data_IF_280303997771
#
_entry.id   IF_280303997771
#
_cell.length_a   1.000
_cell.length_b   1.000
_cell.length_c   1.000
_cell.angle_alpha   90.00
_cell.angle_beta   90.00
_cell.angle_gamma   90.00
#
_symmetry.space_group_name_H-M   'P 1'
#
loop_
_entity.id
_entity.type
_entity.pdbx_description
1 polymer ?
#
# COMPACT_ATOMS: atom_id res chain seq x y z
N UNK A 1 -62.08 2.83 -42.30
CA UNK A 1 -61.47 3.16 -41.53
C UNK A 1 -60.38 2.66 -40.56
N UNK A 2 -58.95 1.74 -40.51
CA UNK A 2 -58.83 1.05 -39.62
C UNK A 2 -57.80 1.58 -38.96
N UNK A 3 -57.62 1.85 -37.66
CA UNK A 3 -56.80 2.72 -37.21
C UNK A 3 -55.34 1.74 -37.13
N UNK A 4 -54.46 1.95 -37.65
CA UNK A 4 -53.27 0.87 -37.19
C UNK A 4 -52.55 1.52 -36.00
N UNK A 5 -52.56 1.10 -35.15
CA UNK A 5 -51.50 1.07 -33.82
C UNK A 5 -50.17 0.30 -34.19
N UNK A 6 -49.49 1.41 -34.03
CA UNK A 6 -47.60 1.22 -33.85
C UNK A 6 -47.51 0.93 -32.71
N UNK A 7 -47.25 -0.55 -32.80
CA UNK A 7 -46.46 -1.20 -31.04
C UNK A 7 -45.21 -0.46 -31.67
N UNK A 8 -44.29 0.44 -30.63
CA UNK A 8 -43.36 0.46 -29.97
C UNK A 8 -42.88 -0.06 -29.82
N UNK A 9 -41.45 -0.02 -30.38
CA UNK A 9 -39.86 -1.12 -30.41
C UNK A 9 -39.67 -1.73 -29.04
N UNK A 10 -40.22 -2.63 -28.93
CA UNK A 10 -38.98 -3.81 -27.45
C UNK A 10 -38.08 -3.18 -26.83
N UNK A 11 -37.93 -2.39 -25.34
CA UNK A 11 -36.67 -1.85 -25.28
C UNK A 11 -35.61 -3.28 -25.01
N UNK A 12 -34.59 -2.91 -25.86
CA UNK A 12 -33.54 -4.32 -26.25
C UNK A 12 -33.21 -4.12 -24.88
N UNK A 13 -33.53 -5.39 -24.02
CA UNK A 13 -32.98 -5.66 -22.68
C UNK A 13 -31.58 -5.64 -22.53
N UNK A 14 -31.12 -4.29 -22.02
CA UNK A 14 -29.34 -4.44 -21.77
C UNK A 14 -28.88 -6.01 -21.41
N UNK A 15 -28.11 -6.18 -22.44
CA UNK A 15 -27.41 -7.68 -21.80
C UNK A 15 -27.00 -7.05 -20.58
N UNK A 16 -26.60 -7.94 -19.21
CA UNK A 16 -25.93 -7.94 -18.35
C UNK A 16 -25.06 -9.05 -18.55
N UNK A 17 -23.42 -7.97 -18.14
CA UNK A 17 -22.14 -8.56 -18.82
C UNK A 17 -21.70 -9.03 -17.58
N UNK A 18 -21.74 -8.96 -16.08
CA UNK A 18 -21.34 -9.68 -15.10
C UNK A 18 -22.48 -10.35 -14.34
N UNK A 19 -21.81 -11.61 -14.74
CA UNK A 19 -22.85 -12.67 -14.17
C UNK A 19 -23.26 -13.06 -12.57
N UNK A 20 -21.85 -12.17 -12.08
CA UNK A 20 -21.68 -12.64 -10.57
C UNK A 20 -22.63 -12.07 -9.66
N UNK A 21 -22.96 -12.66 -8.22
CA UNK A 21 -23.45 -11.85 -7.46
C UNK A 21 -22.43 -11.49 -6.28
N UNK A 22 -22.58 -9.69 -5.93
CA UNK A 22 -22.03 -9.34 -5.17
C UNK A 22 -22.65 -9.13 -4.03
N UNK A 23 -22.67 -9.02 -2.48
CA UNK A 23 -23.20 -9.33 -1.98
C UNK A 23 -22.65 -9.24 -0.11
N UNK A 24 -21.92 -8.37 -0.37
CA UNK A 24 -20.43 -7.68 0.83
C UNK A 24 -19.52 -8.50 0.56
N UNK A 25 -18.34 -8.02 1.18
CA UNK A 25 -16.76 -8.27 1.15
C UNK A 25 -16.27 -9.79 0.81
N UNK A 26 -17.27 -10.58 1.45
CA UNK A 26 -16.73 -12.15 1.46
C UNK A 26 -17.21 -12.31 0.38
N UNK A 27 -18.29 -12.42 -0.81
CA UNK A 27 -18.32 -12.50 -1.63
C UNK A 27 -17.83 -12.07 -3.00
N UNK A 28 -17.75 -10.57 -2.57
CA UNK A 28 -16.14 -9.85 -3.83
C UNK A 28 -14.84 -10.75 -3.76
N UNK A 29 -14.53 -10.90 -2.33
CA UNK A 29 -13.68 -11.95 -1.92
C UNK A 29 -13.46 -13.33 -2.60
N UNK A 30 -14.07 -13.46 -2.95
CA UNK A 30 -14.67 -15.43 -4.07
C UNK A 30 -14.64 -15.19 -5.64
N UNK A 31 -14.47 -14.01 -5.88
CA UNK A 31 -15.24 -13.69 -7.61
C UNK A 31 -14.16 -12.68 -8.39
N UNK A 32 -13.55 -11.51 -7.39
CA UNK A 32 -12.65 -10.64 -7.59
C UNK A 32 -11.39 -11.17 -8.63
N UNK A 33 -10.88 -12.29 -8.78
CA UNK A 33 -9.80 -12.78 -9.64
C UNK A 33 -10.15 -14.08 -10.26
N UNK A 34 -11.83 -13.61 -10.62
CA UNK A 34 -12.14 -14.70 -11.71
C UNK A 34 -12.56 -14.02 -13.43
N UNK A 35 -11.66 -14.65 -14.13
CA UNK A 35 -11.51 -13.76 -15.49
C UNK A 35 -12.55 -14.08 -16.11
N UNK A 36 -13.28 -15.03 -16.07
CA UNK A 36 -14.68 -15.45 -16.94
C UNK A 36 -15.88 -14.09 -16.43
N UNK A 37 -15.91 -13.71 -15.09
CA UNK A 37 -17.19 -12.72 -14.71
C UNK A 37 -16.22 -11.35 -15.13
N UNK A 38 -15.00 -11.17 -15.40
CA UNK A 38 -14.73 -10.15 -15.61
C UNK A 38 -14.15 -9.87 -17.29
N UNK A 39 -13.84 -10.61 -17.92
CA UNK A 39 -13.88 -10.49 -19.42
C UNK A 39 -14.97 -9.72 -19.88
N UNK A 40 -16.39 -9.87 -20.05
CA UNK A 40 -17.14 -9.25 -20.60
C UNK A 40 -17.16 -7.55 -20.51
N UNK A 41 -16.66 -7.36 -19.04
CA UNK A 41 -16.70 -6.03 -18.48
C UNK A 41 -15.53 -5.47 -19.41
N UNK A 42 -14.30 -5.80 -19.42
CA UNK A 42 -13.07 -5.47 -20.01
C UNK A 42 -13.18 -5.58 -21.02
N UNK A 43 -13.86 -5.94 -22.35
CA UNK A 43 -14.04 -5.97 -23.60
C UNK A 43 -15.02 -4.87 -23.38
N UNK A 44 -16.25 -4.84 -22.78
CA UNK A 44 -16.93 -3.22 -23.23
C UNK A 44 -16.23 -2.18 -23.15
N UNK A 45 -15.26 -1.94 -22.04
CA UNK A 45 -14.05 -0.92 -21.53
C UNK A 45 -13.47 -0.85 -22.85
N UNK A 46 -12.76 -1.81 -22.85
CA UNK A 46 -12.05 -1.81 -24.29
C UNK A 46 -13.30 -1.47 -25.85
N UNK A 47 -14.03 -1.42 -25.90
CA UNK A 47 -14.94 -1.28 -26.86
C UNK A 47 -15.56 0.37 -26.60
N UNK A 48 -15.64 0.76 -25.45
CA UNK A 48 -15.85 2.45 -25.12
C UNK A 48 -14.82 3.43 -25.24
N UNK A 49 -13.61 2.88 -24.77
CA UNK A 49 -12.58 3.31 -25.53
C UNK A 49 -11.33 3.07 -26.54
N UNK A 50 -12.40 2.42 -27.46
CA UNK A 50 -11.01 2.28 -28.33
C UNK A 50 -9.90 1.15 -28.08
N UNK A 51 -10.33 0.59 -27.52
CA UNK A 51 -8.39 -0.09 -26.81
C UNK A 51 -8.68 -1.58 -27.74
N UNK A 52 -7.38 -1.92 -28.13
CA UNK A 52 -7.04 -3.43 -28.34
C UNK A 52 -7.51 -4.18 -27.20
N UNK A 53 -7.97 -5.41 -27.32
CA UNK A 53 -8.50 -6.22 -26.56
C UNK A 53 -7.45 -7.25 -26.84
N UNK A 54 -7.16 -7.97 -25.88
CA UNK A 54 -6.56 -9.40 -25.45
C UNK A 54 -7.34 -10.22 -24.32
N UNK A 55 -6.52 -11.46 -24.69
CA UNK A 55 -7.27 -12.37 -23.04
C UNK A 55 -6.58 -11.91 -21.99
N UNK A 56 -7.86 -12.34 -21.15
CA UNK A 56 -6.94 -11.12 -19.84
C UNK A 56 -6.22 -12.11 -19.18
N UNK A 57 -4.80 -11.70 -18.34
CA UNK A 57 -3.79 -12.48 -17.58
C UNK A 57 -3.73 -11.95 -16.25
N UNK A 58 -3.95 -13.22 -15.33
CA UNK A 58 -3.71 -12.80 -13.71
C UNK A 58 -2.53 -11.86 -13.56
N UNK A 59 -2.49 -10.95 -12.29
CA UNK A 59 -1.60 -10.42 -12.16
C UNK A 59 -1.42 -10.73 -10.18
N UNK A 60 -1.09 -10.34 -9.30
CA UNK A 60 -0.88 -10.69 -7.99
C UNK A 60 -1.73 -9.48 -7.28
N UNK A 61 -2.84 -10.63 -6.88
CA UNK A 61 -3.54 -10.07 -6.10
C UNK A 61 -4.20 -9.25 -5.38
N UNK A 62 -4.24 -8.09 -5.49
CA UNK A 62 -4.84 -7.02 -4.19
C UNK A 62 -6.18 -7.58 -3.57
N UNK A 63 -7.19 -6.29 -3.61
CA UNK A 63 -7.96 -6.07 -2.94
C UNK A 63 -9.50 -5.77 -3.88
N UNK A 64 -8.68 -5.69 -4.82
CA UNK A 64 -9.15 -4.94 -6.46
C UNK A 64 -9.21 -5.90 -7.30
N UNK A 65 -10.46 -6.54 -8.49
CA UNK A 65 -10.13 -7.00 -9.43
C UNK A 65 -9.36 -6.63 -10.60
N UNK A 66 -7.79 -7.20 -10.83
CA UNK A 66 -6.77 -6.60 -11.35
C UNK A 66 -6.18 -7.76 -12.74
N UNK A 67 -6.11 -7.13 -13.75
CA UNK A 67 -5.98 -7.99 -15.28
C UNK A 67 -5.15 -7.00 -15.83
N UNK A 68 -3.76 -8.04 -16.32
CA UNK A 68 -3.34 -7.75 -17.78
C UNK A 68 -3.69 -7.88 -19.07
N UNK A 69 -4.00 -7.09 -19.72
CA UNK A 69 -4.43 -7.19 -20.94
C UNK A 69 -3.47 -6.76 -22.12
N UNK A 70 -2.79 -7.59 -22.60
CA UNK A 70 -1.85 -7.04 -23.23
C UNK A 70 0.09 -5.99 -22.81
N UNK A 71 -0.19 -5.41 -23.28
CA UNK A 71 0.35 -3.55 -22.21
C UNK A 71 -0.59 -2.96 -21.89
N UNK A 72 -1.41 -2.76 -21.25
CA UNK A 72 -2.32 -2.69 -20.39
C UNK A 72 -2.82 -2.68 -19.27
N UNK A 73 -2.98 -2.67 -17.94
CA UNK A 73 -3.50 -3.45 -16.77
C UNK A 73 -5.06 -2.69 -16.29
N UNK A 74 -5.76 -3.17 -16.08
CA UNK A 74 -7.53 -2.96 -16.12
C UNK A 74 -8.00 -3.43 -14.37
N UNK A 75 -7.70 -2.46 -13.59
CA UNK A 75 -8.05 -2.15 -12.26
C UNK A 75 -9.61 -2.15 -12.22
N UNK A 76 -10.78 -3.10 -11.91
CA UNK A 76 -11.94 -2.67 -11.45
C UNK A 76 -12.51 -2.93 -9.83
N UNK A 77 -12.89 -1.82 -9.51
CA UNK A 77 -12.46 -1.28 -7.92
C UNK A 77 -13.99 -1.70 -7.45
N UNK A 78 -13.78 -2.68 -5.95
CA UNK A 78 -15.14 -3.10 -5.54
C UNK A 78 -16.47 -2.53 -5.31
N UNK A 79 -17.76 -3.11 -5.97
CA UNK A 79 -18.97 -1.88 -5.72
C UNK A 79 -19.31 -1.85 -4.90
N UNK A 80 -20.22 -0.76 -4.58
CA UNK A 80 -20.56 -0.29 -3.43
C UNK A 80 -21.61 -1.91 -2.47
N UNK A 81 -22.04 -2.80 -3.23
CA UNK A 81 -22.72 -3.83 -2.79
C UNK A 81 -21.73 -4.93 -2.25
N UNK A 82 -19.86 -4.74 -2.40
CA UNK A 82 -19.34 -5.70 -1.55
C UNK A 82 -18.94 -4.69 -0.04
N UNK A 83 -20.05 -3.90 0.53
CA UNK A 83 -19.70 -3.25 1.75
C UNK A 83 -18.52 -2.20 2.00
N UNK A 84 -18.21 -1.58 0.90
CA UNK A 84 -16.86 -0.40 0.97
C UNK A 84 -17.03 -0.20 -0.67
N UNK A 85 -17.12 1.31 -0.62
CA UNK A 85 -17.48 1.96 -1.42
C UNK A 85 -15.87 2.28 -1.87
N UNK A 86 -14.98 1.58 -2.70
CA UNK A 86 -13.68 1.80 -3.39
C UNK A 86 -13.63 2.59 -4.37
N UNK A 87 -14.53 3.66 -4.65
CA UNK A 87 -14.32 4.63 -6.15
C UNK A 87 -13.77 5.76 -5.42
N UNK A 88 -13.58 6.22 -4.21
CA UNK A 88 -12.59 7.24 -3.73
C UNK A 88 -11.53 6.90 -4.50
N UNK A 89 -10.55 5.32 -3.66
CA UNK A 89 -9.14 4.72 -3.77
C UNK A 89 -8.97 5.26 -5.59
N UNK A 90 -10.05 5.08 -6.22
CA UNK A 90 -9.43 4.72 -7.92
C UNK A 90 -9.63 7.10 -8.39
N UNK A 91 -10.13 7.71 -7.88
CA UNK A 91 -9.06 9.29 -7.85
C UNK A 91 -8.28 9.65 -6.96
N UNK A 92 -7.87 8.73 -5.79
CA UNK A 92 -6.98 9.20 -5.06
C UNK A 92 -5.24 8.51 -5.70
N UNK A 93 -5.73 7.67 -6.44
CA UNK A 93 -4.79 6.57 -7.33
C UNK A 93 -4.45 7.27 -8.41
N UNK A 94 -5.05 7.94 -9.43
CA UNK A 94 -5.55 9.02 -10.33
C UNK A 94 -4.52 9.93 -10.47
N UNK A 95 -5.06 10.79 -8.74
CA UNK A 95 -4.48 12.09 -8.16
C UNK A 95 -3.00 11.47 -8.26
N UNK A 96 -2.78 10.51 -7.25
CA UNK A 96 -0.83 10.22 -7.24
C UNK A 96 -0.61 9.72 -7.95
N UNK A 97 -0.97 9.19 -9.00
CA UNK A 97 -0.19 8.70 -10.43
C UNK A 97 0.04 10.23 -11.12
N UNK A 98 -0.78 11.13 -11.32
CA UNK A 98 -0.17 12.42 -11.60
C UNK A 98 0.67 13.02 -11.46
N UNK A 99 0.52 13.61 -10.15
CA UNK A 99 1.62 14.10 -9.45
C UNK A 99 2.63 13.56 -9.17
N UNK A 100 3.00 12.11 -9.00
CA UNK A 100 4.33 11.18 -9.00
C UNK A 100 4.95 11.24 -10.64
N UNK A 101 3.90 11.32 -12.00
CA UNK A 101 4.51 11.47 -13.16
C UNK A 101 5.15 12.81 -13.45
N UNK A 102 4.57 13.99 -12.73
CA UNK A 102 5.01 15.58 -12.80
C UNK A 102 6.14 15.30 -11.89
N UNK A 103 6.64 15.01 -10.67
CA UNK A 103 7.84 15.01 -10.09
C UNK A 103 8.88 14.26 -10.58
N UNK A 104 8.72 13.54 -11.54
CA UNK A 104 9.32 12.56 -12.84
C UNK A 104 9.83 11.42 -12.30
N UNK A 105 9.15 10.82 -10.91
CA UNK A 105 8.75 9.32 -10.91
C UNK A 105 8.25 8.29 -11.60
N UNK A 106 8.55 7.51 -11.88
CA UNK A 106 8.36 6.59 -12.93
C UNK A 106 7.06 5.56 -12.34
N UNK A 107 6.00 5.89 -12.92
CA UNK A 107 4.53 5.07 -12.65
C UNK A 107 4.04 4.96 -13.59
N UNK A 108 2.82 4.06 -13.98
CA UNK A 108 1.80 3.86 -14.67
C UNK A 108 0.74 5.12 -15.17
N UNK A 109 0.66 4.79 -16.64
CA UNK A 109 0.45 6.13 -17.13
C UNK A 109 -1.36 5.87 -16.86
N UNK A 110 -2.20 6.94 -16.52
CA UNK A 110 -3.82 6.67 -17.27
C UNK A 110 -4.12 6.80 -18.21
N UNK A 111 -4.33 5.36 -18.35
CA UNK A 111 -4.92 5.39 -20.08
C UNK A 111 -6.59 5.66 -20.44
N UNK A 112 -7.25 4.98 -19.34
CA UNK A 112 -8.83 5.35 -19.42
C UNK A 112 -9.35 5.45 -18.03
N UNK A 113 -10.47 5.50 -17.61
CA UNK A 113 -11.17 5.51 -16.35
C UNK A 113 -13.05 6.10 -16.68
N UNK A 114 -13.72 5.12 -16.05
CA UNK A 114 -14.79 6.00 -15.76
C UNK A 114 -15.69 4.83 -15.10
N UNK A 115 -16.96 4.74 -14.85
CA UNK A 115 -18.26 3.85 -14.19
C UNK A 115 -18.90 3.15 -15.80
N UNK A 116 -18.85 1.49 -15.16
CA UNK A 116 -19.16 0.64 -16.36
C UNK A 116 -20.52 0.48 -15.26
N UNK A 117 -21.47 1.01 -15.90
CA UNK A 117 -22.74 0.62 -15.29
C UNK A 117 -23.93 -0.68 -15.70
N UNK A 118 -23.71 -1.60 -15.33
CA UNK A 118 -24.71 -3.27 -15.89
C UNK A 118 -25.26 -3.63 -14.44
N UNK A 119 -24.98 -4.60 -14.18
CA UNK A 119 -25.50 -5.50 -12.51
C UNK A 119 -25.46 -4.64 -11.44
N UNK A 120 -23.87 -4.17 -11.33
CA UNK A 120 -23.64 -3.12 -10.51
C UNK A 120 -22.93 -2.07 -11.24
N UNK A 121 -22.45 -1.37 -10.27
CA UNK A 121 -21.70 0.51 -10.74
C UNK A 121 -20.30 -0.16 -10.62
N UNK A 122 -19.33 -0.55 -11.66
CA UNK A 122 -18.01 -0.74 -11.43
C UNK A 122 -17.07 0.39 -11.76
N UNK A 123 -16.89 1.16 -10.85
CA UNK A 123 -15.63 2.22 -11.16
C UNK A 123 -14.19 1.27 -11.74
N UNK A 124 -13.50 1.92 -12.85
CA UNK A 124 -12.45 1.00 -13.74
C UNK A 124 -11.26 2.22 -13.60
N UNK A 125 -10.58 1.91 -14.01
CA UNK A 125 -9.22 2.36 -14.15
C UNK A 125 -8.48 1.38 -15.58
N UNK A 126 -7.75 2.01 -16.12
CA UNK A 126 -7.01 0.98 -16.86
C UNK A 126 -5.59 2.45 -17.38
N UNK A 127 -4.64 1.09 -16.86
CA UNK A 127 -3.42 1.93 -17.06
C UNK A 127 -2.30 1.30 -17.60
N UNK A 128 -0.91 1.82 -18.32
CA UNK A 128 -0.28 0.90 -18.71
C UNK A 128 0.23 0.11 -17.91
N UNK A 129 1.14 -0.65 -18.41
CA UNK A 129 1.95 -1.67 -17.72
C UNK A 129 3.15 -1.57 -17.82
N UNK A 130 3.58 -1.30 -16.20
CA UNK A 130 5.45 -0.87 -15.89
C UNK A 130 5.78 -2.42 -16.31
N UNK A 131 6.95 -2.20 -17.04
CA UNK A 131 7.70 -3.20 -17.20
C UNK A 131 8.89 -3.72 -15.37
N UNK A 132 9.44 -4.41 -15.85
CA UNK A 132 10.30 -5.13 -14.23
C UNK A 132 10.24 -6.24 -13.62
N UNK A 133 10.39 -6.56 -12.82
CA UNK A 133 10.05 -7.66 -11.74
C UNK A 133 10.11 -6.95 -10.21
N UNK A 134 9.12 -7.52 -9.47
CA UNK A 134 8.57 -7.11 -8.12
C UNK A 134 9.88 -7.05 -7.29
N UNK A 135 9.67 -6.33 -6.48
CA UNK A 135 11.21 -6.25 -5.26
C UNK A 135 11.17 -7.26 -4.62
N UNK A 136 10.18 -7.97 -4.47
CA UNK A 136 10.05 -9.59 -3.95
C UNK A 136 10.87 -10.67 -4.70
N UNK A 137 10.43 -10.66 -5.74
CA UNK A 137 11.21 -11.38 -7.08
C UNK A 137 12.97 -11.01 -6.95
N UNK A 138 13.42 -10.30 -6.26
CA UNK A 138 14.88 -10.00 -6.58
C UNK A 138 15.54 -9.74 -5.22
N UNK A 139 14.72 -9.80 -3.91
CA UNK A 139 15.09 -9.66 -2.67
C UNK A 139 14.29 -10.29 -1.55
N UNK A 140 13.85 -11.74 -2.29
CA UNK A 140 13.09 -12.48 -1.51
C UNK A 140 12.88 -12.33 0.68
N UNK A 141 12.43 -11.82 0.88
CA UNK A 141 12.65 -11.13 2.55
C UNK A 141 11.97 -12.57 3.45
N UNK A 142 12.88 -12.52 4.33
CA UNK A 142 13.07 -13.99 4.97
C UNK A 142 11.40 -14.02 5.57
N UNK A 143 10.54 -14.78 5.75
CA UNK A 143 9.09 -14.85 6.92
C UNK A 143 9.80 -14.90 8.32
N UNK A 144 9.72 -13.59 9.36
CA UNK A 144 9.94 -14.35 10.43
C UNK A 144 8.81 -14.81 11.66
N UNK A 145 8.42 -14.75 10.69
CA UNK A 145 6.87 -15.39 11.72
C UNK A 145 7.61 -17.22 12.22
N UNK A 146 8.07 -17.71 11.23
CA UNK A 146 8.81 -19.41 11.24
C UNK A 146 9.39 -19.45 12.13
N UNK A 147 10.36 -18.28 12.99
CA UNK A 147 11.83 -18.52 13.49
C UNK A 147 11.51 -17.68 14.76
N UNK A 148 10.20 -16.90 14.80
CA UNK A 148 10.66 -16.61 16.79
C UNK A 148 10.15 -17.53 17.52
N UNK A 149 11.35 -17.78 18.66
CA UNK A 149 11.21 -18.87 19.47
C UNK A 149 9.91 -18.69 20.35
N UNK A 150 8.70 -19.05 20.87
CA UNK A 150 8.08 -19.32 22.03
C UNK A 150 8.54 -18.46 23.13
N UNK A 151 8.80 -17.42 23.52
CA UNK A 151 9.03 -16.91 24.93
C UNK A 151 10.33 -15.84 24.76
N UNK A 152 9.67 -14.98 24.86
CA UNK A 152 10.20 -13.49 24.90
C UNK A 152 9.82 -13.78 26.84
N UNK A 153 10.74 -14.24 27.70
CA UNK A 153 11.03 -13.73 28.76
C UNK A 153 12.05 -13.03 29.19
N UNK A 154 11.88 -11.68 29.63
CA UNK A 154 12.41 -10.65 29.94
C UNK A 154 13.95 -10.44 29.48
N UNK A 155 15.11 -11.52 28.34
CA UNK A 155 16.10 -10.57 27.32
C UNK A 155 15.67 -10.77 26.18
N UNK A 156 15.94 -9.49 25.48
CA UNK A 156 16.00 -9.67 23.61
C UNK A 156 17.27 -10.26 23.84
N UNK A 157 17.10 -11.55 22.93
CA UNK A 157 18.99 -11.67 22.49
C UNK A 157 19.72 -11.02 21.86
N UNK A 158 20.59 -10.39 22.00
CA UNK A 158 21.20 -9.23 21.54
C UNK A 158 21.79 -10.30 20.25
N UNK A 159 21.67 -8.81 19.14
CA UNK A 159 22.01 -9.25 17.87
C UNK A 159 23.46 -10.21 17.97
N UNK A 160 23.42 -11.08 17.14
CA UNK A 160 24.79 -12.05 17.20
C UNK A 160 26.12 -10.79 16.73
N UNK A 161 26.53 -10.82 17.66
CA UNK A 161 27.70 -10.08 17.50
C UNK A 161 28.60 -9.58 15.56
N UNK A 162 28.72 -8.49 15.10
CA UNK A 162 28.69 -8.31 14.11
C UNK A 162 30.59 -8.48 14.04
N UNK A 163 30.97 -9.34 14.05
CA UNK A 163 32.11 -10.13 13.30
C UNK A 163 31.71 -10.40 11.92
N UNK A 164 32.31 -9.25 11.28
CA UNK A 164 32.02 -9.58 9.83
C UNK A 164 30.93 -9.06 9.02
N UNK A 165 30.19 -7.89 9.58
CA UNK A 165 29.12 -7.59 8.48
C UNK A 165 29.88 -6.84 7.64
N UNK A 166 29.85 -7.40 6.55
CA UNK A 166 29.75 -6.23 5.26
C UNK A 166 28.13 -6.05 4.25
N UNK A 167 27.89 -4.68 4.45
CA UNK A 167 26.81 -4.19 3.78
C UNK A 167 26.62 -4.82 2.32
N UNK A 168 25.70 -5.59 1.95
CA UNK A 168 25.13 -5.54 0.60
C UNK A 168 24.70 -4.51 -0.56
N UNK A 169 25.98 -4.20 -0.97
CA UNK A 169 25.77 -3.15 -1.77
C UNK A 169 24.59 -2.61 -2.80
N UNK A 170 24.04 -3.49 -3.19
CA UNK A 170 23.54 -3.56 -4.16
C UNK A 170 22.02 -3.30 -3.61
N UNK A 171 21.79 -3.86 -2.40
CA UNK A 171 20.88 -3.29 -1.36
C UNK A 171 20.78 -1.71 -0.67
N UNK A 172 21.95 -0.96 -0.56
CA UNK A 172 22.25 0.17 0.12
C UNK A 172 22.14 0.60 -1.00
N UNK A 173 22.64 0.56 -2.43
CA UNK A 173 22.45 1.20 -3.07
C UNK A 173 21.18 1.41 -4.01
N UNK A 174 20.23 0.52 -4.08
CA UNK A 174 18.43 0.26 -4.32
C UNK A 174 17.87 1.28 -3.24
N UNK A 175 18.01 1.19 -1.80
CA UNK A 175 17.06 1.81 -1.32
C UNK A 175 18.03 3.33 -0.77
N UNK A 176 19.02 3.83 -1.24
CA UNK A 176 19.29 5.05 -1.49
C UNK A 176 18.63 5.53 -2.70
N UNK A 177 18.57 4.88 -3.61
CA UNK A 177 18.03 5.35 -5.06
C UNK A 177 16.32 5.52 -5.06
N UNK A 178 15.72 4.61 -4.52
CA UNK A 178 13.90 4.69 -3.38
C UNK A 178 14.13 6.06 -2.77
N UNK A 179 14.94 6.35 -2.02
CA UNK A 179 14.96 7.58 -1.27
C UNK A 179 15.04 9.28 -1.79
N UNK A 180 15.46 8.59 -2.71
CA UNK A 180 15.88 9.54 -3.83
C UNK A 180 14.77 9.88 -4.80
N UNK A 181 14.14 8.74 -5.00
CA UNK A 181 12.92 9.16 -5.86
C UNK A 181 11.53 9.03 -4.82
N UNK A 182 11.99 8.74 -3.39
CA UNK A 182 10.46 9.37 -2.69
C UNK A 182 10.77 11.04 -2.51
N UNK A 183 11.81 11.27 -2.37
CA UNK A 183 12.29 13.09 -1.97
C UNK A 183 11.41 13.76 -2.54
N UNK A 184 11.02 13.98 -3.66
CA UNK A 184 9.79 14.74 -4.39
C UNK A 184 8.75 14.91 -4.71
N UNK A 185 8.16 13.79 -4.44
CA UNK A 185 6.88 13.42 -3.74
C UNK A 185 6.66 13.71 -2.36
N UNK A 186 7.18 13.10 -0.97
CA UNK A 186 7.24 13.99 -0.42
C UNK A 186 7.27 15.43 0.20
N UNK A 187 6.50 15.99 -0.57
CA UNK A 187 6.06 17.23 0.00
C UNK A 187 4.71 17.79 0.56
N UNK A 188 4.41 19.03 0.53
CA UNK A 188 3.30 19.07 0.80
C UNK A 188 2.56 19.57 -0.68
N UNK A 189 1.04 18.83 -0.01
CA UNK A 189 0.34 19.43 -1.47
C UNK A 189 -1.46 19.58 -1.20
N UNK A 190 -2.25 20.00 -1.98
CA UNK A 190 -3.53 20.47 -1.72
C UNK A 190 -4.04 18.92 -1.32
N UNK A 191 -5.11 19.04 -0.42
CA UNK A 191 -6.11 18.07 0.28
C UNK A 191 -6.69 17.05 -0.80
N UNK A 192 -6.23 15.94 -1.68
CA UNK A 192 -6.83 15.38 -2.43
C UNK A 192 -7.65 13.88 -2.16
N UNK A 193 -8.24 13.71 -0.76
CA UNK A 193 -9.33 13.01 -0.03
C UNK A 193 -9.26 13.14 0.84
N UNK A 194 -9.87 12.22 1.28
CA UNK A 194 -10.45 12.03 3.08
C UNK A 194 -9.82 11.52 4.54
N UNK A 195 -8.86 10.75 3.73
CA UNK A 195 -7.89 9.83 4.63
C UNK A 195 -7.37 10.78 5.81
N UNK A 196 -7.51 10.43 7.26
CA UNK A 196 -7.19 11.35 8.13
C UNK A 196 -6.25 9.71 8.99
N UNK A 197 -5.08 9.97 8.54
CA UNK A 197 -4.01 8.62 9.23
C UNK A 197 -4.12 8.68 10.87
N UNK A 198 -4.24 10.09 11.71
CA UNK A 198 -4.07 9.69 12.97
C UNK A 198 -5.46 9.56 13.89
N UNK A 199 -6.71 10.31 13.03
CA UNK A 199 -8.04 10.20 14.03
C UNK A 199 -9.20 9.58 13.36
N UNK A 200 -8.71 8.30 12.79
CA UNK A 200 -9.51 7.62 11.68
C UNK A 200 -9.61 6.08 12.56
N UNK A 201 -11.13 6.49 13.53
CA UNK A 201 -11.24 4.98 13.87
C UNK A 201 -11.77 4.02 14.05
N UNK A 202 -11.52 3.54 12.62
CA UNK A 202 -11.74 2.50 12.08
C UNK A 202 -10.34 1.43 11.69
N UNK A 203 -9.29 2.10 11.47
CA UNK A 203 -8.02 1.98 11.53
C UNK A 203 -7.47 1.92 13.24
N UNK A 204 -8.34 1.84 14.24
CA UNK A 204 -7.45 1.26 15.36
C UNK A 204 -8.19 -0.26 15.56
N UNK A 205 -8.71 -0.44 14.54
CA UNK A 205 -8.96 -2.27 14.63
C UNK A 205 -8.00 -3.04 14.56
N UNK A 206 -6.73 -2.80 13.75
CA UNK A 206 -5.88 -3.65 13.72
C UNK A 206 -5.11 -3.75 15.03
N UNK A 207 -5.25 -2.86 15.95
CA UNK A 207 -4.29 -3.15 16.77
C UNK A 207 -5.47 -3.80 17.80
N UNK A 208 -6.63 -4.29 18.09
CA UNK A 208 -7.16 -4.65 18.77
C UNK A 208 -6.89 -6.02 19.25
N UNK A 209 -6.07 -7.12 18.32
CA UNK A 209 -5.29 -8.12 18.58
C UNK A 209 -4.23 -7.59 19.77
N UNK A 210 -3.39 -6.54 20.30
CA UNK A 210 -2.69 -6.29 20.93
C UNK A 210 -2.95 -5.96 22.42
N UNK A 211 -1.86 -6.31 23.62
CA UNK A 211 -3.12 -6.11 24.75
C UNK A 211 -3.14 -4.54 25.57
N UNK A 212 -3.91 -4.52 26.25
CA UNK A 212 -4.93 -3.32 26.53
C UNK A 212 -3.56 -2.07 26.81
N UNK A 213 -2.62 -2.24 27.58
CA UNK A 213 -1.53 -1.68 27.94
C UNK A 213 -0.70 -1.61 27.30
N UNK A 214 -0.90 -1.46 25.87
CA UNK A 214 -0.02 -1.49 24.42
C UNK A 214 -0.84 -0.35 23.92
N UNK A 215 -2.14 -0.48 23.70
CA UNK A 215 -3.12 0.30 22.96
C UNK A 215 -3.56 1.37 23.36
N UNK A 216 -3.42 1.01 24.98
CA UNK A 216 -3.57 2.81 25.68
C UNK A 216 -2.42 3.55 25.43
N UNK A 217 -0.80 2.69 26.05
CA UNK A 217 0.39 3.52 25.51
C UNK A 217 0.26 4.19 24.21
N UNK A 218 0.11 3.19 23.09
CA UNK A 218 0.05 3.68 22.09
C UNK A 218 -1.24 5.04 22.03
N UNK A 219 -2.35 4.99 22.16
CA UNK A 219 -3.19 6.20 21.59
C UNK A 219 -2.53 7.81 22.56
N UNK A 220 -1.97 7.44 24.03
CA UNK A 220 -1.57 8.57 24.64
C UNK A 220 -0.13 9.05 24.09
N UNK A 221 0.65 8.18 23.53
CA UNK A 221 1.89 8.61 22.95
C UNK A 221 1.11 10.04 21.11
N UNK A 222 0.35 8.90 20.52
CA UNK A 222 -0.16 9.68 19.37
C UNK A 222 -0.90 10.67 19.82
N UNK A 223 -1.71 11.31 21.05
CA UNK A 223 -2.30 12.44 21.66
C UNK A 223 -0.57 13.47 21.23
N UNK A 224 -0.08 13.21 22.42
CA UNK A 224 1.13 13.87 22.77
C UNK A 224 2.12 14.34 21.44
N UNK A 225 1.98 13.44 20.42
CA UNK A 225 2.67 14.14 19.25
C UNK A 225 1.73 14.61 18.32
N UNK A 226 0.63 14.92 18.53
CA UNK A 226 -0.65 15.79 17.69
C UNK A 226 -0.31 16.78 18.48
N UNK A 227 -0.26 17.12 19.91
CA UNK A 227 -0.12 18.49 20.20
C UNK A 227 1.16 19.58 19.72
N UNK A 228 2.14 18.35 19.93
CA UNK A 228 3.46 18.72 20.42
C UNK A 228 4.33 18.94 18.48
N UNK A 229 4.09 17.73 17.35
CA UNK A 229 5.04 17.45 16.45
C UNK A 229 4.19 17.34 15.26
N UNK A 230 3.01 16.84 15.39
CA UNK A 230 2.04 16.39 14.05
C UNK A 230 1.25 17.52 13.78
N UNK A 231 1.49 18.70 13.02
CA UNK A 231 0.70 19.80 12.54
C UNK A 231 0.49 19.16 11.02
N UNK A 232 -0.98 19.35 10.70
CA UNK A 232 -1.70 18.98 9.57
C UNK A 232 -0.90 19.86 8.04
N UNK A 233 -0.27 21.44 8.80
CA UNK A 233 0.57 21.99 7.83
C UNK A 233 1.82 21.57 7.17
N UNK A 234 2.38 20.75 8.22
CA UNK A 234 3.71 19.68 8.06
C UNK A 234 3.66 18.26 7.53
N UNK A 235 2.04 17.85 7.01
CA UNK A 235 1.93 16.60 6.47
C UNK A 235 2.36 16.98 5.11
N UNK A 236 2.72 15.64 4.26
CA UNK A 236 3.42 15.86 3.54
C UNK A 236 2.65 14.53 2.30
N UNK A 237 2.80 14.38 1.40
CA UNK A 237 2.01 13.44 0.45
C UNK A 237 3.04 12.20 0.69
N UNK A 238 2.72 11.26 0.95
CA UNK A 238 3.08 9.77 1.14
C UNK A 238 2.37 8.60 -0.11
N UNK A 239 2.80 8.00 -0.04
CA UNK A 239 2.53 6.97 -0.51
C UNK A 239 1.51 5.72 -0.21
N UNK A 240 1.57 5.77 1.29
CA UNK A 240 0.94 5.43 1.62
C UNK A 240 0.95 3.28 1.83
N UNK A 241 1.72 2.74 0.77
CA UNK A 241 1.56 1.45 0.99
C UNK A 241 2.79 0.72 0.05
N UNK A 242 4.30 1.15 0.88
CA UNK A 242 5.36 0.74 0.07
C UNK A 242 5.74 -0.22 0.49
N UNK A 243 5.11 -1.76 0.04
CA UNK A 243 5.20 -2.61 0.25
C UNK A 243 6.45 -3.46 -0.88
N UNK A 244 6.30 -4.85 -0.99
CA UNK A 244 7.43 -5.55 -1.92
C UNK A 244 6.51 -5.79 -3.18
N UNK A 245 5.50 -5.68 -3.45
CA UNK A 245 4.77 -5.83 -4.99
C UNK A 245 4.24 -4.88 -5.42
N UNK A 246 4.28 -3.44 -4.76
CA UNK A 246 4.02 -2.35 -5.21
C UNK A 246 5.50 -1.60 -6.06
N UNK A 247 6.53 -1.60 -5.93
CA UNK A 247 7.74 -1.62 -6.14
C UNK A 247 8.71 -2.36 -7.80
N UNK A 248 8.90 -2.11 -8.74
CA UNK A 248 8.77 -2.76 -9.89
C UNK A 248 10.42 -2.46 -10.20
N UNK A 249 11.21 -3.22 -10.51
CA UNK A 249 13.03 -2.79 -10.70
C UNK A 249 13.10 -3.64 -12.02
N UNK A 250 13.49 -2.52 -12.81
CA UNK A 250 13.91 -2.79 -14.63
C UNK A 250 15.26 -2.26 -14.73
N UNK A 251 16.27 -2.99 -14.67
CA UNK A 251 17.88 -2.07 -14.08
C UNK A 251 17.90 -1.03 -13.16
N UNK A 252 17.93 -0.16 -13.50
CA UNK A 252 18.26 1.25 -12.80
C UNK A 252 16.72 1.65 -12.51
N UNK A 253 15.62 1.62 -13.47
CA UNK A 253 14.18 1.95 -13.51
C UNK A 253 13.61 1.38 -11.87
N UNK A 254 13.10 2.13 -11.03
CA UNK A 254 11.99 1.71 -9.95
C UNK A 254 10.62 2.88 -11.08
N UNK A 255 9.54 1.64 -10.55
CA UNK A 255 8.58 2.30 -10.69
C UNK A 255 7.99 1.81 -9.70
N UNK A 256 6.98 3.23 -8.99
CA UNK A 256 5.86 2.65 -8.44
C UNK A 256 4.38 2.20 -8.54
N UNK A 257 3.75 1.33 -8.07
CA UNK A 257 2.60 0.87 -7.96
C UNK A 257 1.26 1.32 -6.99
N UNK A 258 0.35 1.35 -7.60
CA UNK A 258 -0.66 1.29 -6.80
C UNK A 258 -0.74 2.08 -5.32
N UNK A 259 -1.54 3.20 -5.58
CA UNK A 259 -1.37 4.44 -4.70
C UNK A 259 -3.05 4.49 -4.46
N UNK A 260 -3.67 3.49 -4.10
CA UNK A 260 -4.68 3.69 -3.55
C UNK A 260 -4.76 4.11 -2.00
N UNK A 261 -4.10 4.00 -1.49
CA UNK A 261 -3.46 4.10 0.28
C UNK A 261 -2.66 5.29 -0.17
N UNK A 262 -2.41 6.25 -0.63
CA UNK A 262 -2.03 7.53 -0.91
C UNK A 262 -2.29 8.76 -0.05
N UNK A 263 -1.84 9.70 0.96
CA UNK A 263 -2.70 10.26 1.44
C UNK A 263 -1.48 11.87 2.03
N UNK A 264 -1.89 12.45 2.61
CA UNK A 264 -1.43 13.26 3.21
C UNK A 264 -1.00 12.96 4.73
N UNK A 265 0.37 12.96 5.62
CA UNK A 265 0.65 12.21 7.10
C UNK A 265 2.26 12.76 7.13
N UNK A 266 2.21 12.99 8.22
CA UNK A 266 3.78 12.88 8.74
C UNK A 266 4.78 12.31 7.75
N UNK A 267 5.72 12.39 7.71
CA UNK A 267 6.97 11.36 6.81
C UNK A 267 7.19 10.41 6.94
N UNK A 268 7.07 9.83 8.33
CA UNK A 268 7.17 9.42 9.77
C UNK A 268 6.55 7.94 9.26
N UNK A 269 5.57 8.19 8.62
CA UNK A 269 4.19 7.31 7.86
C UNK A 269 4.86 6.12 7.21
N UNK A 270 5.72 6.97 5.74
CA UNK A 270 6.30 6.89 4.80
C UNK A 270 7.23 6.10 5.29
N UNK A 271 8.16 6.43 6.01
CA UNK A 271 9.21 5.99 6.34
C UNK A 271 9.58 4.40 7.17
N UNK A 272 8.52 4.52 8.30
CA UNK A 272 7.97 3.40 9.02
C UNK A 272 8.05 2.13 8.13
N UNK A 273 7.09 2.35 6.90
CA UNK A 273 6.47 1.46 6.34
C UNK A 273 7.97 0.65 5.49
N UNK A 274 8.71 1.55 5.01
CA UNK A 274 9.65 1.40 4.18
C UNK A 274 10.76 0.48 4.87
N UNK A 275 10.53 0.82 6.06
CA UNK A 275 11.83 0.47 7.09
C UNK A 275 11.25 -0.79 7.65
N UNK A 276 9.86 -0.86 8.13
CA UNK A 276 9.42 -2.36 8.78
C UNK A 276 8.62 -3.30 7.45
N UNK A 277 7.97 -2.97 6.35
CA UNK A 277 6.97 -3.75 5.73
C UNK A 277 8.34 -3.98 4.60
N UNK A 278 9.12 -2.97 4.16
CA UNK A 278 9.68 -3.25 2.75
C UNK A 278 10.80 -3.57 2.97
N UNK A 279 11.83 -3.23 3.41
CA UNK A 279 12.64 -3.83 4.00
C UNK A 279 13.11 -4.75 5.28
N UNK A 280 11.95 -4.88 6.08
CA UNK A 280 12.48 -6.04 7.35
C UNK A 280 13.24 -5.84 8.24
N UNK A 281 13.60 -4.56 8.14
CA UNK A 281 14.83 -4.20 9.03
C UNK A 281 15.80 -4.24 9.00
N UNK A 282 15.96 -4.74 7.81
CA UNK A 282 17.33 -5.32 7.09
C UNK A 282 18.31 -4.44 7.37
N UNK A 283 19.58 -4.25 8.10
CA UNK A 283 20.73 -3.38 7.86
C UNK A 283 21.34 -2.79 6.42
N UNK A 284 21.54 -3.42 5.98
CA UNK A 284 21.87 -3.03 4.49
C UNK A 284 21.01 -1.83 3.69
N UNK A 285 19.73 -2.48 3.91
CA UNK A 285 18.61 -0.81 3.09
C UNK A 285 18.70 -0.38 3.86
N UNK A 286 17.89 -0.25 5.58
CA UNK A 286 18.31 0.71 6.43
C UNK A 286 19.70 1.86 6.24
N UNK A 287 20.47 1.44 6.08
CA UNK A 287 22.23 1.89 5.63
C UNK A 287 22.17 2.93 4.31
N UNK A 288 20.89 2.56 3.15
CA UNK A 288 21.02 3.28 2.18
C UNK A 288 19.88 4.01 2.03
N UNK A 289 18.57 3.89 2.73
CA UNK A 289 17.94 4.86 3.18
C UNK A 289 17.49 6.03 3.70
N UNK A 290 18.45 6.08 5.04
CA UNK A 290 18.61 6.19 5.99
C UNK A 290 20.35 7.06 6.48
N UNK A 291 20.91 7.18 5.22
CA UNK A 291 22.21 7.54 5.37
C UNK A 291 22.56 8.39 6.41
N UNK A 292 22.19 9.54 6.85
CA UNK A 292 22.29 10.78 7.75
C UNK A 292 22.00 10.22 9.09
N UNK A 293 21.67 8.60 9.62
CA UNK A 293 21.77 8.06 10.74
C UNK A 293 22.89 6.83 10.92
N UNK A 294 23.33 6.91 9.70
CA UNK A 294 24.68 5.37 9.68
C UNK A 294 25.90 6.09 9.45
N UNK A 295 25.91 7.29 8.76
CA UNK A 295 27.05 8.26 8.12
C UNK A 295 27.71 8.82 9.63
N UNK A 296 27.35 9.20 10.05
CA UNK A 296 27.97 9.44 11.96
C UNK A 296 28.08 8.17 12.89
N UNK A 297 28.75 7.74 13.15
CA UNK A 297 28.88 6.69 14.06
C UNK A 297 28.72 7.36 15.58
N UNK A 298 27.66 8.24 15.59
CA UNK A 298 26.63 8.16 17.40
C UNK A 298 25.82 7.17 17.46
N UNK A 299 25.45 6.95 18.92
CA UNK A 299 24.63 5.56 18.95
C UNK A 299 23.29 6.43 19.00
N UNK A 300 23.70 7.92 19.56
CA UNK A 300 22.51 8.61 19.90
C UNK A 300 21.46 8.58 18.50
N UNK A 301 22.39 8.94 16.87
CA UNK A 301 21.26 8.75 15.68
C UNK A 301 20.63 7.85 15.69
N UNK A 302 21.05 6.32 16.41
CA UNK A 302 20.17 4.82 15.93
C UNK A 302 19.20 5.19 16.87
N UNK A 303 19.19 6.10 17.69
CA UNK A 303 18.37 6.07 19.31
C UNK A 303 16.73 7.14 18.41
N UNK A 304 17.51 8.34 17.80
CA UNK A 304 16.43 9.57 16.93
C UNK A 304 16.21 8.51 15.79
N UNK A 305 16.31 7.67 15.09
CA UNK A 305 15.66 6.78 13.95
C UNK A 305 14.89 5.71 14.45
N UNK A 306 15.17 5.08 15.97
CA UNK A 306 14.26 4.17 16.91
C UNK A 306 13.20 4.74 16.65
N UNK A 307 13.27 6.31 17.34
CA UNK A 307 12.26 6.87 17.91
C UNK A 307 11.18 7.07 16.64
N UNK A 308 12.00 7.63 15.25
CA UNK A 308 11.45 7.49 14.09
C UNK A 308 9.81 6.89 13.47
N UNK A 309 10.91 5.19 13.38
CA UNK A 309 10.33 4.48 12.92
C UNK A 309 9.52 3.43 13.42
N UNK A 310 9.64 4.02 15.00
CA UNK A 310 7.99 3.47 16.29
C UNK A 310 7.08 4.58 16.07
N UNK A 311 7.03 5.61 15.83
CA UNK A 311 6.18 6.36 15.97
C UNK A 311 5.36 7.01 14.26
N UNK A 312 6.13 6.91 13.31
CA UNK A 312 5.47 6.00 12.14
C UNK A 312 4.77 5.02 12.32
N UNK A 313 4.84 3.22 12.81
CA UNK A 313 4.69 2.48 12.84
C UNK A 313 3.37 2.89 13.50
N UNK A 314 3.34 3.52 14.45
CA UNK A 314 2.35 3.69 15.46
C UNK A 314 0.86 4.12 14.97
N UNK A 315 1.37 5.10 13.68
CA UNK A 315 0.25 5.59 13.59
C UNK A 315 -0.63 5.14 11.80
N UNK A 316 0.82 4.05 11.07
CA UNK A 316 0.42 3.39 10.09
C UNK A 316 -0.72 2.51 10.27
N UNK A 317 -1.87 2.80 8.72
CA UNK A 317 -3.07 1.87 8.83
C UNK A 317 -2.38 0.48 8.98
N UNK A 318 -1.31 0.12 8.43
CA UNK A 318 -0.95 -1.37 8.53
C UNK A 318 -0.09 -1.91 9.55
N UNK A 319 0.04 -1.14 10.24
CA UNK A 319 1.08 -0.98 11.83
C UNK A 319 1.24 -1.92 12.44
N UNK A 320 -0.12 -2.09 12.77
CA UNK A 320 -0.56 -3.19 13.37
C UNK A 320 -0.30 -4.72 12.99
N UNK A 321 -0.83 -4.67 11.74
CA UNK A 321 -0.69 -5.92 10.45
C UNK A 321 0.84 -6.41 10.61
N UNK A 322 1.60 -5.40 10.09
CA UNK A 322 2.85 -5.57 10.26
C UNK A 322 4.21 -6.33 11.22
N UNK A 323 3.86 -5.01 12.32
CA UNK A 323 4.33 -6.11 13.68
C UNK A 323 3.92 -7.55 13.82
N UNK A 324 2.66 -7.57 13.65
CA UNK A 324 1.89 -9.09 14.17
C UNK A 324 2.76 -10.06 12.88
N UNK A 325 2.30 -9.78 12.05
CA UNK A 325 2.44 -10.65 10.62
C UNK A 325 4.28 -10.78 10.37
N UNK A 326 5.14 -9.91 10.60
CA UNK A 326 6.10 -9.73 9.88
C UNK A 326 7.22 -10.02 11.19
N UNK A 327 6.56 -9.98 11.96
CA UNK A 327 7.90 -9.70 13.73
C UNK A 327 7.45 -10.45 14.42
N UNK A 328 5.92 -11.13 14.39
CA UNK A 328 5.33 -11.52 15.33
C UNK A 328 5.12 -10.78 16.84
N UNK A 329 5.41 -9.95 16.66
CA UNK A 329 4.98 -8.95 17.77
C UNK A 329 3.61 -8.21 17.89
N UNK A 330 2.48 -9.40 18.54
CA UNK A 330 1.79 -8.67 19.08
C UNK A 330 1.63 -9.01 20.48
N UNK A 331 1.40 -10.41 21.47
CA UNK A 331 0.86 -10.97 22.62
C UNK A 331 2.00 -10.07 23.72
N UNK A 332 3.18 -9.92 23.46
CA UNK A 332 4.86 -9.51 24.14
C UNK A 332 4.86 -8.10 24.27
N UNK A 333 4.25 -7.24 23.34
CA UNK A 333 4.50 -6.05 23.49
C UNK A 333 3.13 -5.28 24.50
N UNK A 334 3.54 -4.53 25.58
CA UNK A 334 3.00 -4.20 26.76
C UNK A 334 3.38 -2.71 26.38
N UNK A 335 4.51 -2.35 25.47
CA UNK A 335 4.62 -0.87 25.58
C UNK A 335 4.99 -0.19 24.49
N UNK A 336 4.66 1.33 24.36
CA UNK A 336 5.41 1.63 23.01
C UNK A 336 7.18 1.68 23.16
N UNK A 337 7.68 1.54 24.07
CA UNK A 337 9.22 1.48 24.62
C UNK A 337 9.84 0.46 24.26
N UNK A 338 8.86 -1.05 24.87
CA UNK A 338 9.80 -1.83 24.01
C UNK A 338 9.42 -2.08 22.65
N UNK A 339 8.23 -1.60 22.16
CA UNK A 339 8.85 -1.55 20.28
C UNK A 339 9.33 -1.10 20.29
N UNK A 340 10.29 0.17 20.45
CA UNK A 340 11.23 1.13 20.19
C UNK A 340 12.80 0.38 20.45
N UNK A 341 12.58 -0.60 21.60
CA UNK A 341 14.32 -1.06 22.27
C UNK A 341 14.09 -2.55 21.01
N UNK A 342 12.55 -2.86 20.66
CA UNK A 342 13.02 -4.09 19.42
C UNK A 342 13.24 -3.59 18.25
N UNK A 343 12.81 -1.81 17.70
CA UNK A 343 13.38 -1.36 16.34
C UNK A 343 14.62 -1.47 16.05
N UNK A 344 15.41 -0.69 17.66
CA UNK A 344 16.62 0.10 18.16
C UNK A 344 17.92 -1.38 17.94
N UNK A 345 17.76 -2.20 18.51
CA UNK A 345 18.46 -3.49 18.55
C UNK A 345 18.23 -4.29 16.98
N UNK A 346 17.57 -3.97 16.11
CA UNK A 346 17.61 -4.82 14.46
C UNK A 346 18.68 -3.20 13.38
N UNK A 347 18.85 -2.30 14.27
CA UNK A 347 19.12 -0.64 13.70
C UNK A 347 20.52 -1.11 14.03
#
# INVERSE_FOLDING_TARGET
MTLLRSEAPAARRKKVLFAGEIAGWDSWGRIFQDIGLFKPLIQEICRIHSLPFSEPEHLTPGTNAVFAVGEMVFKIYAPAEAGFDQSADCDTEIFAMQRSRKAGVSVPEVIATGILHDRYDFRYLVQSRCPGKAFREIWPMPDHTKTVPAAVSGTVPAAADSVGYSPDPAKTAFARSLRRLLAPLNTPCEIFNNIDVILDPERGKRWDPFPEDFREDRLRIIAGLCETVWKPESFVFVHGDLNEDNILIDGNRISLLDFGDACLAPIEYEYALAATELFRLDKAFLQGFFPEYYDRAAARLLDELADLITRGILIHDFGGDVLRQRFGLCESLHSTEMLRDFIRSRL
#
